data_IF_844664288060
#
_entry.id   IF_844664288060
#
_cell.length_a   1.000
_cell.length_b   1.000
_cell.length_c   1.000
_cell.angle_alpha   90.00
_cell.angle_beta   90.00
_cell.angle_gamma   90.00
#
_symmetry.space_group_name_H-M   'P 1'
#
loop_
_entity.id
_entity.type
_entity.pdbx_description
1 polymer ?
#
# COMPACT_ATOMS: atom_id res chain seq x y z
N UNK A 1 -3.13 10.16 -59.58
CA UNK A 1 -3.20 10.28 -57.94
C UNK A 1 -3.26 9.38 -56.91
N UNK A 2 -2.53 8.77 -56.12
CA UNK A 2 -2.81 7.94 -54.88
C UNK A 2 -2.77 8.38 -54.02
N UNK A 3 -3.59 9.00 -52.88
CA UNK A 3 -3.78 9.25 -52.33
C UNK A 3 -3.07 8.27 -51.16
N UNK A 4 -1.56 8.38 -50.65
CA UNK A 4 -1.24 7.41 -49.16
C UNK A 4 -1.85 7.89 -48.14
N UNK A 5 -2.84 7.49 -47.20
CA UNK A 5 -4.04 7.43 -46.14
C UNK A 5 -2.72 6.73 -45.04
N UNK A 6 -1.48 7.39 -44.31
CA UNK A 6 -1.04 6.66 -43.03
C UNK A 6 -1.56 7.19 -42.08
N UNK A 7 -2.40 5.93 -41.90
CA UNK A 7 -3.18 5.61 -40.96
C UNK A 7 -2.09 5.57 -39.54
N UNK A 8 -1.87 6.57 -38.70
CA UNK A 8 -1.00 6.92 -37.70
C UNK A 8 -1.78 6.10 -36.95
N UNK A 9 -1.40 5.03 -36.12
CA UNK A 9 -1.82 4.32 -35.04
C UNK A 9 -1.18 4.73 -33.94
N UNK A 10 -1.54 5.84 -33.06
CA UNK A 10 -1.17 5.97 -31.46
C UNK A 10 -1.37 5.00 -30.57
N UNK A 11 -0.34 4.32 -30.80
CA UNK A 11 -0.13 3.34 -29.61
C UNK A 11 0.09 4.18 -28.59
N UNK A 12 -0.93 3.95 -27.62
CA UNK A 12 -0.64 4.51 -26.40
C UNK A 12 -0.56 3.30 -25.71
N UNK A 13 0.30 3.24 -25.36
CA UNK A 13 0.89 2.38 -24.18
C UNK A 13 0.62 2.41 -22.90
N UNK A 14 -0.72 1.77 -22.95
CA UNK A 14 -1.13 1.71 -21.25
C UNK A 14 0.02 1.06 -20.77
N UNK A 15 0.67 2.01 -19.98
CA UNK A 15 1.67 1.80 -18.56
C UNK A 15 0.81 0.12 -17.86
N UNK A 16 2.22 -0.89 -17.98
CA UNK A 16 1.73 -2.25 -17.60
C UNK A 16 1.43 -2.18 -15.91
N UNK A 17 0.83 -2.45 -15.31
CA UNK A 17 0.20 -2.43 -13.69
C UNK A 17 1.51 -3.13 -13.38
N UNK A 18 2.69 -3.00 -12.52
CA UNK A 18 3.36 -3.83 -11.99
C UNK A 18 2.49 -4.93 -11.55
N UNK A 19 3.33 -6.06 -11.27
CA UNK A 19 2.67 -7.56 -10.40
C UNK A 19 2.40 -7.22 -8.53
N UNK A 20 3.89 -6.36 -8.26
CA UNK A 20 3.71 -6.59 -7.29
C UNK A 20 3.63 -4.52 -6.82
N UNK A 21 2.87 -4.05 -6.07
CA UNK A 21 2.53 -2.72 -5.84
C UNK A 21 2.10 -2.59 -4.31
N UNK A 22 2.36 -1.37 -3.72
CA UNK A 22 2.58 -0.66 -2.63
C UNK A 22 1.64 0.41 -2.83
N UNK A 23 0.88 0.19 -2.12
CA UNK A 23 -0.32 1.46 -1.97
C UNK A 23 -0.78 2.19 -0.01
N UNK A 24 -1.31 3.31 0.07
CA UNK A 24 -1.76 3.55 1.14
C UNK A 24 -1.26 5.49 1.69
N UNK A 25 -1.18 5.41 2.87
CA UNK A 25 -0.66 7.11 3.12
C UNK A 25 0.83 7.26 2.78
N UNK A 26 0.89 8.40 3.06
CA UNK A 26 2.36 9.11 3.23
C UNK A 26 4.02 8.42 3.58
N UNK A 27 3.53 7.21 4.11
CA UNK A 27 4.34 5.89 4.54
C UNK A 27 4.99 5.53 2.93
N UNK A 28 4.00 5.10 2.03
CA UNK A 28 4.67 3.95 0.76
C UNK A 28 5.58 5.09 -0.10
N UNK A 29 5.74 6.24 -0.36
CA UNK A 29 6.43 6.58 -0.82
C UNK A 29 8.34 6.27 -0.09
N UNK A 30 8.47 5.64 1.06
CA UNK A 30 9.71 5.58 1.83
C UNK A 30 9.59 4.00 1.51
N UNK A 31 8.74 3.14 1.86
CA UNK A 31 8.73 1.87 1.44
C UNK A 31 9.22 1.61 -0.07
N UNK A 32 8.54 2.38 -0.86
CA UNK A 32 9.11 2.23 -2.58
C UNK A 32 10.66 2.39 -2.96
N UNK A 33 10.87 3.77 -2.04
CA UNK A 33 12.46 3.93 -2.08
C UNK A 33 13.36 2.74 -2.11
N UNK A 34 12.58 2.20 -0.40
CA UNK A 34 13.69 0.88 -0.19
C UNK A 34 13.82 -0.43 -0.53
N UNK A 35 12.45 -1.03 -1.08
CA UNK A 35 12.08 -2.04 -1.88
C UNK A 35 12.76 -1.92 -3.30
N UNK A 36 13.22 -3.32 -3.69
CA UNK A 36 13.69 -3.28 -5.47
C UNK A 36 12.74 -3.78 -5.86
N UNK A 37 11.33 -4.62 -5.60
CA UNK A 37 10.22 -5.26 -5.85
C UNK A 37 9.13 -4.70 -5.72
N UNK A 38 8.87 -3.69 -5.80
CA UNK A 38 7.62 -3.04 -5.39
C UNK A 38 7.41 -1.42 -5.67
N UNK A 39 5.96 -1.48 -6.34
CA UNK A 39 6.09 0.08 -7.18
C UNK A 39 4.98 0.57 -6.46
N UNK A 40 5.47 1.98 -6.03
CA UNK A 40 3.94 2.76 -5.97
C UNK A 40 2.88 2.75 -7.09
N UNK A 41 1.05 2.91 -6.78
CA UNK A 41 0.73 3.09 -8.29
C UNK A 41 -0.10 4.42 -7.85
N UNK A 42 -0.01 4.80 -8.85
CA UNK A 42 -0.53 6.76 -9.19
C UNK A 42 -1.78 6.55 -8.83
N UNK A 43 -2.69 7.32 -8.01
CA UNK A 43 -4.37 7.35 -8.30
C UNK A 43 -4.30 5.91 -6.88
N UNK A 44 -3.27 5.44 -6.07
CA UNK A 44 -4.02 4.46 -5.26
C UNK A 44 -2.58 4.81 -4.12
N UNK A 45 -2.05 6.00 -3.68
CA UNK A 45 -1.23 7.00 -2.40
C UNK A 45 -1.70 8.11 -2.32
N UNK A 46 -1.88 8.76 -1.28
CA UNK A 46 -1.70 9.87 -0.45
C UNK A 46 -1.31 9.90 0.50
N UNK A 47 -0.26 11.25 0.83
CA UNK A 47 -0.16 11.94 2.30
C UNK A 47 -1.20 11.67 3.28
N UNK A 48 -0.89 11.44 4.61
CA UNK A 48 -2.36 12.32 5.01
C UNK A 48 -3.76 11.22 5.15
N UNK A 49 -3.91 10.26 3.92
CA UNK A 49 -5.37 9.53 4.18
C UNK A 49 -4.98 8.63 4.84
N UNK A 50 -6.79 8.50 5.43
CA UNK A 50 -6.91 6.90 6.02
C UNK A 50 -8.09 5.94 5.85
N UNK A 51 -8.30 5.25 6.56
CA UNK A 51 -9.11 3.95 5.67
C UNK A 51 -9.89 4.19 4.86
N UNK A 52 -11.25 4.97 5.10
CA UNK A 52 -12.21 5.51 3.84
C UNK A 52 -12.04 6.24 2.66
N UNK A 53 -10.56 7.17 2.81
CA UNK A 53 -10.27 7.49 1.93
C UNK A 53 -9.51 6.67 0.79
N UNK A 54 -8.67 5.79 1.31
CA UNK A 54 -7.98 4.98 0.91
C UNK A 54 -9.24 3.78 -0.43
N UNK A 55 -10.39 3.38 0.39
CA UNK A 55 -11.26 3.14 0.41
C UNK A 55 -12.19 3.25 -1.20
N UNK A 56 -12.14 4.18 -1.56
CA UNK A 56 -13.17 5.07 -1.86
C UNK A 56 -11.64 5.09 -3.45
N UNK A 57 -10.31 5.22 -3.45
CA UNK A 57 -9.37 4.85 -3.95
C UNK A 57 -9.56 3.86 -4.91
N UNK A 58 -9.44 3.04 -4.05
CA UNK A 58 -9.56 1.35 -4.48
C UNK A 58 -10.54 1.04 -5.32
N UNK A 59 -11.36 1.76 -5.16
CA UNK A 59 -13.79 1.21 -5.31
C UNK A 59 -13.43 2.08 -7.28
N UNK A 60 -12.50 3.27 -7.12
CA UNK A 60 -12.77 3.76 -8.95
C UNK A 60 -11.30 3.24 -9.26
N UNK A 61 -10.36 2.50 -8.77
CA UNK A 61 -9.55 1.98 -9.71
C UNK A 61 -9.69 1.30 -10.54
N UNK A 62 -9.44 0.62 -11.93
CA UNK A 62 -9.63 -0.25 -12.74
C UNK A 62 -9.30 -1.95 -12.23
N UNK A 63 -10.02 -2.69 -12.37
CA UNK A 63 -9.88 -4.15 -12.04
C UNK A 63 -8.57 -4.31 -12.89
N UNK A 64 -7.55 -5.11 -11.73
CA UNK A 64 -5.91 -5.62 -12.14
C UNK A 64 -6.08 -7.28 -11.82
N UNK A 65 -6.34 -7.98 -12.65
CA UNK A 65 -6.27 -9.57 -11.76
C UNK A 65 -4.67 -10.02 -12.39
N UNK A 66 -3.71 -8.89 -12.88
CA UNK A 66 -2.31 -9.54 -13.12
C UNK A 66 -1.75 -8.90 -11.75
N UNK A 67 -1.95 -8.32 -11.14
CA UNK A 67 -1.58 -7.81 -9.49
C UNK A 67 -1.33 -8.89 -8.79
N UNK A 68 -0.09 -9.41 -8.06
CA UNK A 68 -0.24 -10.63 -7.69
C UNK A 68 0.31 -10.36 -5.74
N UNK A 69 0.78 -9.17 -5.76
CA UNK A 69 0.50 -8.83 -4.20
C UNK A 69 0.60 -7.57 -4.17
N UNK A 70 -0.30 -6.81 -3.07
CA UNK A 70 -0.53 -5.77 -2.26
C UNK A 70 0.40 -5.49 -1.60
N UNK A 71 0.58 -4.62 -0.87
CA UNK A 71 1.53 -3.90 0.35
C UNK A 71 0.64 -2.88 0.33
N UNK A 72 0.29 -2.81 1.78
CA UNK A 72 -0.13 -1.67 2.46
C UNK A 72 0.16 -0.86 3.37
N UNK A 73 0.13 0.19 3.33
CA UNK A 73 0.40 1.48 4.62
C UNK A 73 -0.78 2.32 4.97
N UNK A 74 -1.04 1.97 6.12
CA UNK A 74 -1.91 2.79 6.92
C UNK A 74 -2.59 2.48 7.82
N UNK A 75 -2.99 3.21 8.60
CA UNK A 75 -3.52 3.01 9.93
C UNK A 75 -3.46 4.33 10.89
N UNK A 76 -2.18 4.66 10.48
CA UNK A 76 -1.62 5.89 11.39
C UNK A 76 -2.47 7.26 11.52
N UNK A 77 -3.05 7.45 10.49
CA UNK A 77 -3.81 8.77 10.21
C UNK A 77 -5.56 7.92 10.44
N UNK A 78 -5.92 7.31 11.11
CA UNK A 78 -7.03 6.66 11.59
C UNK A 78 -6.85 6.43 13.47
N UNK A 79 -5.67 6.71 14.03
CA UNK A 79 -4.94 6.94 15.03
C UNK A 79 -5.41 5.19 15.86
N UNK A 80 -5.11 4.29 14.65
CA UNK A 80 -5.48 3.13 15.11
C UNK A 80 -6.82 2.56 15.48
N UNK A 81 -7.76 3.69 14.90
CA UNK A 81 -9.02 2.84 15.44
C UNK A 81 -9.84 1.97 13.85
N UNK A 82 -10.43 1.17 13.81
CA UNK A 82 -11.14 0.56 12.55
C UNK A 82 -12.39 1.13 12.34
N UNK A 83 -11.95 1.85 11.05
CA UNK A 83 -12.89 3.09 10.42
C UNK A 83 -13.63 1.87 9.11
N UNK A 84 -13.62 1.07 8.95
CA UNK A 84 -14.10 0.25 7.78
C UNK A 84 -13.17 -0.48 6.93
N UNK A 85 -11.92 -1.03 8.10
CA UNK A 85 -11.11 -2.34 6.99
C UNK A 85 -11.89 -3.28 6.08
N UNK A 86 -12.48 -4.36 7.22
CA UNK A 86 -13.60 -4.92 6.35
C UNK A 86 -14.02 -4.36 4.78
N UNK A 87 -14.56 -3.19 4.62
CA UNK A 87 -14.97 -2.66 3.45
C UNK A 87 -13.86 -2.45 2.68
N UNK A 88 -12.52 -2.03 3.11
CA UNK A 88 -11.03 -1.87 2.38
C UNK A 88 -10.89 -3.08 1.87
N UNK A 89 -11.22 -4.43 2.64
CA UNK A 89 -10.58 -5.53 2.07
C UNK A 89 -11.21 -5.90 0.83
N UNK A 90 -12.81 -5.83 0.84
CA UNK A 90 -13.86 -6.23 -0.03
C UNK A 90 -13.39 -5.73 -1.28
N UNK A 91 -12.56 -3.91 -1.26
CA UNK A 91 -12.46 -3.24 -2.40
C UNK A 91 -11.29 -3.99 -2.79
N UNK A 92 -10.04 -4.47 -2.09
CA UNK A 92 -8.84 -4.80 -2.87
C UNK A 92 -9.37 -6.15 -3.47
N UNK A 93 -10.37 -7.04 -2.75
CA UNK A 93 -10.09 -8.00 -3.22
C UNK A 93 -11.05 -7.98 -4.58
N UNK A 94 -12.11 -7.39 -4.87
CA UNK A 94 -12.48 -6.96 -6.14
C UNK A 94 -11.52 -6.32 -7.11
N UNK A 95 -10.62 -5.25 -6.82
CA UNK A 95 -10.19 -4.61 -7.97
C UNK A 95 -8.69 -5.37 -8.00
N UNK A 96 -8.08 -6.25 -6.91
CA UNK A 96 -7.19 -6.74 -7.27
C UNK A 96 -7.08 -8.73 -6.89
N UNK A 97 -8.39 -9.38 -7.60
CA UNK A 97 -9.04 -11.09 -7.54
C UNK A 97 -7.93 -11.70 -6.96
N UNK A 98 -6.43 -11.88 -7.41
CA UNK A 98 -5.47 -12.69 -7.37
C UNK A 98 -4.79 -12.03 -6.51
N UNK A 99 -4.14 -11.36 -5.59
CA UNK A 99 -3.45 -10.51 -4.96
C UNK A 99 -3.38 -11.29 -3.73
N UNK A 100 -2.32 -11.62 -2.82
CA UNK A 100 -1.98 -11.66 -1.30
C UNK A 100 -2.29 -9.79 -0.88
N UNK A 101 -2.86 -10.41 -0.21
CA UNK A 101 -2.59 -9.01 0.73
C UNK A 101 -1.46 -9.22 1.95
N UNK A 102 -0.54 -7.91 1.76
CA UNK A 102 0.58 -7.74 3.17
C UNK A 102 0.38 -6.54 3.41
N UNK A 103 0.00 -6.41 4.72
CA UNK A 103 -0.17 -5.48 5.90
C UNK A 103 0.84 -4.84 6.29
N UNK A 104 1.46 -3.71 6.59
CA UNK A 104 3.10 -2.79 6.91
C UNK A 104 2.41 -2.23 8.01
N UNK A 105 2.34 -2.72 9.61
CA UNK A 105 2.06 -2.29 10.65
C UNK A 105 3.26 -1.32 10.91
N UNK A 106 1.89 -0.45 11.22
CA UNK A 106 2.52 1.23 11.47
C UNK A 106 3.69 1.03 12.72
N UNK A 107 5.03 1.97 12.24
CA UNK A 107 5.79 2.17 13.61
C UNK A 107 4.95 2.91 15.08
N UNK A 108 4.80 2.51 15.60
CA UNK A 108 4.60 3.03 17.01
C UNK A 108 5.36 4.28 17.74
N UNK A 109 6.59 3.96 17.62
CA UNK A 109 7.95 5.08 17.93
C UNK A 109 7.58 6.11 17.02
N UNK A 110 6.91 6.43 16.15
CA UNK A 110 6.80 8.09 15.40
C UNK A 110 6.35 9.36 16.00
N UNK A 111 7.43 10.04 16.58
CA UNK A 111 7.26 11.07 17.26
C UNK A 111 6.23 11.82 17.91
N UNK A 112 5.61 11.11 19.07
CA UNK A 112 4.87 11.51 19.75
C UNK A 112 2.86 11.83 18.69
N UNK A 113 3.68 11.58 17.44
CA UNK A 113 1.90 12.11 16.95
C UNK A 113 0.62 11.49 17.15
N UNK A 114 0.94 10.04 18.02
CA UNK A 114 -0.04 8.71 18.34
C UNK A 114 -0.55 8.62 19.74
N UNK A 115 0.99 9.13 20.43
CA UNK A 115 0.86 8.56 22.33
C UNK A 115 0.24 7.25 22.20
N UNK A 116 0.22 6.26 21.27
CA UNK A 116 -0.59 5.20 21.33
C UNK A 116 -0.30 3.94 21.58
N UNK A 117 -0.61 3.54 22.43
CA UNK A 117 -0.10 2.04 23.00
C UNK A 117 -0.17 0.83 22.33
N UNK A 118 1.30 0.34 22.45
CA UNK A 118 1.23 -1.07 21.79
C UNK A 118 0.23 -1.61 20.93
N UNK A 119 -0.38 -1.96 22.25
CA UNK A 119 -1.01 -3.29 22.49
C UNK A 119 -2.57 -2.68 21.58
N UNK A 120 -3.18 -1.32 21.56
CA UNK A 120 -3.90 -1.07 20.67
C UNK A 120 -3.42 -0.98 19.07
N UNK A 121 -2.17 -0.96 18.84
CA UNK A 121 -1.82 -1.00 17.55
C UNK A 121 -1.89 -2.37 17.44
N UNK A 122 -1.44 -3.18 18.02
CA UNK A 122 -1.49 -4.88 17.90
C UNK A 122 -2.84 -5.21 17.92
N UNK A 123 -3.82 -4.72 18.05
CA UNK A 123 -5.09 -4.79 18.02
C UNK A 123 -5.98 -4.30 16.97
N UNK A 124 -5.40 -3.21 16.39
CA UNK A 124 -5.99 -2.84 15.23
C UNK A 124 -5.68 -3.59 14.13
N UNK A 125 -3.81 -4.05 13.83
CA UNK A 125 -3.65 -5.05 13.13
C UNK A 125 -3.94 -6.16 12.98
N UNK A 126 -4.19 -6.97 13.88
CA UNK A 126 -4.54 -8.07 14.17
C UNK A 126 -6.11 -8.21 13.09
N UNK A 127 -7.46 -6.97 13.21
CA UNK A 127 -7.97 -7.36 12.37
C UNK A 127 -7.96 -7.13 10.48
N UNK A 128 -6.61 -6.70 10.45
CA UNK A 128 -6.37 -7.18 8.90
C UNK A 128 -6.11 -8.25 8.87
N UNK A 129 -5.23 -9.10 10.32
CA UNK A 129 -5.22 -10.46 9.54
C UNK A 129 -6.57 -11.56 9.95
N UNK A 130 -7.36 -10.99 10.47
CA UNK A 130 -8.52 -11.58 10.64
C UNK A 130 -9.40 -11.92 8.93
N UNK A 131 -8.96 -10.49 8.32
CA UNK A 131 -9.65 -10.64 7.19
C UNK A 131 -8.69 -11.05 6.23
N UNK A 132 -7.83 -11.91 6.21
CA UNK A 132 -6.93 -12.52 5.49
C UNK A 132 -5.74 -12.18 4.89
N UNK A 133 -5.55 -11.06 5.27
CA UNK A 133 -3.88 -10.24 6.19
C UNK A 133 -3.23 -11.21 5.99
N UNK A 134 -1.60 -10.45 5.62
CA UNK A 134 -0.75 -10.61 6.36
C UNK A 134 0.23 -9.48 6.63
N UNK A 135 0.65 -9.68 8.17
CA UNK A 135 1.02 -8.53 8.57
C UNK A 135 2.38 -8.84 8.73
N UNK A 136 3.13 -7.88 8.11
CA UNK A 136 4.32 -7.46 8.22
C UNK A 136 4.87 -6.50 9.50
N UNK A 137 5.92 -6.68 10.74
CA UNK A 137 5.96 -6.58 12.16
C UNK A 137 7.68 -5.21 11.32
N UNK A 138 7.33 -4.31 11.59
CA UNK A 138 8.97 -3.56 11.20
C UNK A 138 9.01 -3.52 12.57
N UNK A 139 10.59 -3.07 12.60
CA UNK A 139 11.17 -3.10 14.16
C UNK A 139 10.47 -1.09 14.51
N UNK A 140 10.52 -1.13 15.05
CA UNK A 140 10.13 0.01 16.08
C UNK A 140 10.83 1.29 15.96
N UNK A 141 10.19 2.10 14.93
CA UNK A 141 10.51 3.42 14.49
C UNK A 141 10.69 4.81 15.41
N UNK A 142 11.99 5.33 15.45
CA UNK A 142 12.01 6.46 17.00
C UNK A 142 11.75 8.13 15.78
N UNK A 143 11.22 9.10 16.06
CA UNK A 143 11.14 10.28 15.61
C UNK A 143 10.16 10.08 14.25
N UNK A 144 9.97 11.14 13.54
CA UNK A 144 9.25 11.49 12.29
C UNK A 144 9.02 10.35 10.85
N UNK A 145 8.04 9.88 10.68
CA UNK A 145 7.49 9.00 10.16
C UNK A 145 7.97 9.12 8.51
N UNK A 146 8.07 10.60 8.25
CA UNK A 146 8.39 11.10 7.49
C UNK A 146 10.24 11.16 6.93
N UNK A 147 10.97 10.53 7.65
CA UNK A 147 12.28 10.66 7.57
C UNK A 147 13.25 9.43 7.14
N UNK A 148 13.84 9.49 6.21
CA UNK A 148 14.78 8.14 5.52
C UNK A 148 15.20 7.59 7.15
N UNK A 149 14.77 6.44 7.55
CA UNK A 149 15.37 5.56 8.47
C UNK A 149 15.12 4.04 8.33
N UNK A 150 16.58 4.26 9.44
CA UNK A 150 16.12 2.60 9.52
C UNK A 150 15.26 1.46 8.96
N UNK A 151 13.98 1.81 9.70
CA UNK A 151 12.34 1.19 9.82
C UNK A 151 12.55 0.82 8.45
N UNK A 152 12.60 1.80 7.37
CA UNK A 152 12.24 1.47 5.81
C UNK A 152 13.04 0.62 5.09
N UNK A 153 14.47 0.64 5.48
CA UNK A 153 15.11 -0.14 5.25
C UNK A 153 14.66 -1.58 5.47
N UNK A 154 14.76 -1.74 6.54
CA UNK A 154 14.97 -3.10 7.44
C UNK A 154 12.66 -3.93 6.55
N UNK A 155 11.86 -2.48 6.46
CA UNK A 155 10.84 -3.20 5.60
C UNK A 155 11.11 -3.45 4.01
N UNK A 156 11.33 -2.59 3.49
CA UNK A 156 12.42 -2.98 2.44
C UNK A 156 12.98 -4.31 2.06
N UNK A 157 13.61 -4.67 2.77
CA UNK A 157 14.29 -5.87 2.61
C UNK A 157 13.25 -7.08 3.26
N UNK A 158 12.39 -7.02 4.05
CA UNK A 158 11.45 -7.76 4.36
C UNK A 158 10.78 -8.26 2.70
N UNK A 159 10.36 -7.12 2.74
CA UNK A 159 9.28 -7.29 1.52
C UNK A 159 10.42 -7.93 0.10
N UNK A 160 11.30 -7.90 0.01
CA UNK A 160 11.75 -8.38 -1.13
C UNK A 160 12.37 -9.63 -0.99
N UNK A 161 12.52 -9.90 0.50
CA UNK A 161 12.88 -11.84 1.10
C UNK A 161 11.42 -12.27 0.54
N UNK A 162 10.33 -11.58 0.59
CA UNK A 162 8.79 -12.10 0.91
C UNK A 162 8.41 -12.29 -0.50
N UNK A 163 9.02 -11.49 -2.01
CA UNK A 163 9.15 -12.03 -3.13
C UNK A 163 10.24 -12.49 -4.22
N UNK A 164 10.83 -13.28 -3.33
CA UNK A 164 12.20 -14.21 -3.83
C UNK A 164 11.60 -15.18 -4.92
#
# INVERSE_FOLDING_TARGET
MKFIICLLFCLVGYAQIPNNIIIGDSQTPYVDKNSKKVERVVGLWKGGINVPYLTKMVQRYKVSPNVQNVFLCIGTNDLYVDKGIEKLFKSLWITFPKAKIYVIQGSWGWGGVTHTKYDKIKKYYKRYEELGGTIIEPPIGKGDPHCDCPVYKEIGKVIDNILL
#
